data_IF_627204591027
#
_entry.id   IF_627204591027
#
_cell.length_a   1.000
_cell.length_b   1.000
_cell.length_c   1.000
_cell.angle_alpha   90.00
_cell.angle_beta   90.00
_cell.angle_gamma   90.00
#
_symmetry.space_group_name_H-M   'P 1'
#
loop_
_entity.id
_entity.type
_entity.pdbx_description
1 polymer ?
#
# COMPACT_ATOMS: atom_id res chain seq x y z
N UNK A 1 -11.13 -4.23 -20.43
CA UNK A 1 -11.66 -2.67 -20.27
C UNK A 1 -10.16 -1.86 -20.58
N UNK A 2 -10.43 -0.65 -21.22
CA UNK A 2 -10.22 0.15 -22.04
C UNK A 2 -9.59 1.22 -20.96
N UNK A 3 -8.05 1.79 -20.84
CA UNK A 3 -7.66 2.80 -20.29
C UNK A 3 -8.04 3.99 -19.91
N UNK A 4 -9.00 4.56 -20.68
CA UNK A 4 -9.74 5.72 -20.74
C UNK A 4 -10.91 5.76 -20.14
N UNK A 5 -11.89 4.04 -19.65
CA UNK A 5 -12.81 4.02 -19.05
C UNK A 5 -12.61 3.43 -17.65
N UNK A 6 -11.43 3.60 -17.33
CA UNK A 6 -10.66 3.86 -15.69
C UNK A 6 -10.71 5.59 -15.40
N UNK A 7 -9.96 6.21 -16.20
CA UNK A 7 -9.85 6.86 -15.96
C UNK A 7 -11.23 8.50 -16.05
N UNK A 8 -12.19 7.79 -16.67
CA UNK A 8 -13.26 8.84 -16.24
C UNK A 8 -13.99 8.32 -14.96
N UNK A 9 -13.91 6.93 -14.63
CA UNK A 9 -14.64 6.56 -13.30
C UNK A 9 -13.77 7.40 -12.28
N UNK A 10 -12.63 7.66 -12.39
CA UNK A 10 -11.97 8.22 -11.58
C UNK A 10 -12.39 9.57 -10.87
N UNK A 11 -13.21 10.25 -11.85
CA UNK A 11 -13.62 11.60 -11.92
C UNK A 11 -15.35 11.95 -11.56
N UNK A 12 -15.86 10.99 -11.66
CA UNK A 12 -17.26 10.84 -11.64
C UNK A 12 -17.68 10.27 -10.34
N UNK A 13 -16.31 9.87 -9.45
CA UNK A 13 -17.12 10.36 -8.05
C UNK A 13 -17.00 11.17 -6.89
N UNK A 14 -18.29 11.94 -6.99
CA UNK A 14 -18.89 13.04 -5.82
C UNK A 14 -17.68 12.78 -4.51
N UNK A 15 -16.56 13.87 -4.54
CA UNK A 15 -15.77 14.09 -3.56
C UNK A 15 -15.61 13.75 -2.35
N UNK A 16 -14.81 12.44 -2.00
CA UNK A 16 -15.17 12.04 -0.55
C UNK A 16 -14.19 13.09 0.39
N UNK A 17 -14.35 12.82 1.74
CA UNK A 17 -13.62 14.18 2.36
C UNK A 17 -12.42 14.26 2.48
N UNK A 18 -11.71 15.49 2.69
CA UNK A 18 -10.49 15.44 2.37
C UNK A 18 -9.33 14.38 3.16
N UNK A 19 -9.81 14.06 4.23
CA UNK A 19 -9.75 13.09 5.40
C UNK A 19 -9.22 11.44 4.81
N UNK A 20 -10.48 11.01 3.75
CA UNK A 20 -10.17 9.91 2.98
C UNK A 20 -9.23 10.09 2.14
N UNK A 21 -9.42 11.39 1.21
CA UNK A 21 -8.42 10.95 0.52
C UNK A 21 -7.01 10.97 0.89
N UNK A 22 -6.56 11.73 1.86
CA UNK A 22 -5.14 12.02 2.88
C UNK A 22 -4.75 10.00 3.29
N UNK A 23 -5.97 9.19 3.66
CA UNK A 23 -5.95 8.57 3.71
C UNK A 23 -5.38 7.27 2.62
N UNK A 24 -6.23 7.55 1.49
CA UNK A 24 -5.79 6.94 0.16
C UNK A 24 -4.05 7.01 -0.46
N UNK A 25 -3.99 8.46 0.13
CA UNK A 25 -2.48 8.88 -0.26
C UNK A 25 -1.76 8.10 0.60
N UNK A 26 -1.80 7.90 1.93
CA UNK A 26 -0.79 6.93 2.58
C UNK A 26 -0.98 5.63 2.11
N UNK A 27 -1.76 5.19 2.01
CA UNK A 27 -2.23 3.84 1.65
C UNK A 27 -0.91 3.02 0.39
N UNK A 28 -1.59 4.43 -0.45
CA UNK A 28 -0.70 4.68 -1.96
C UNK A 28 0.84 4.58 -1.72
N UNK A 29 1.06 5.39 -0.82
CA UNK A 29 2.61 5.43 -0.18
C UNK A 29 3.19 4.70 0.47
N UNK A 30 2.67 3.66 1.07
CA UNK A 30 2.60 2.28 1.80
C UNK A 30 2.83 1.16 0.79
N UNK A 31 2.16 0.98 -0.22
CA UNK A 31 2.18 0.38 -0.81
C UNK A 31 3.63 0.67 -2.04
N UNK A 32 4.08 1.80 -2.11
CA UNK A 32 4.82 2.38 -2.94
C UNK A 32 6.61 1.80 -1.72
N UNK A 33 6.54 2.20 -0.81
CA UNK A 33 7.32 1.67 -0.12
C UNK A 33 7.62 0.23 0.35
N UNK A 34 6.67 -0.72 -0.06
CA UNK A 34 6.69 -2.03 0.08
C UNK A 34 7.28 -2.29 -1.30
N UNK A 35 7.31 -1.79 -2.76
CA UNK A 35 7.46 -2.30 -4.18
C UNK A 35 9.20 -1.62 -4.02
N UNK A 36 9.10 -0.37 -3.39
CA UNK A 36 10.73 0.42 -3.41
C UNK A 36 11.46 -0.77 -2.71
N UNK A 37 10.83 -1.28 -1.42
CA UNK A 37 11.74 -2.52 -0.45
C UNK A 37 11.89 -3.41 -1.61
N UNK A 38 10.98 -4.03 -2.12
CA UNK A 38 11.12 -4.75 -3.07
C UNK A 38 12.40 -5.39 -3.84
N UNK A 39 12.25 -4.09 -4.33
CA UNK A 39 13.62 -3.91 -6.08
C UNK A 39 14.84 -3.79 -4.66
N UNK A 40 15.10 -3.22 -3.91
CA UNK A 40 15.95 -3.13 -3.39
C UNK A 40 16.98 -4.56 -2.96
N UNK A 41 16.02 -5.07 -2.25
CA UNK A 41 16.03 -6.43 -1.83
C UNK A 41 16.36 -7.49 -3.52
N UNK A 42 15.67 -7.35 -4.03
CA UNK A 42 16.46 -8.19 -5.53
C UNK A 42 17.37 -7.54 -6.30
N UNK A 43 17.99 -6.24 -6.27
CA UNK A 43 19.23 -5.67 -6.69
C UNK A 43 19.73 -5.75 -5.99
N UNK A 44 19.89 -6.21 -4.08
CA UNK A 44 20.92 -6.29 -3.43
C UNK A 44 21.64 -7.80 -3.65
N UNK A 45 20.51 -8.62 -3.58
CA UNK A 45 20.69 -10.08 -4.02
C UNK A 45 21.47 -10.47 -5.09
N UNK A 46 21.99 -9.42 -6.37
CA UNK A 46 22.59 -9.46 -7.70
C UNK A 46 23.89 -9.22 -7.46
N UNK A 47 24.19 -9.46 -6.07
CA UNK A 47 25.99 -9.29 -5.73
C UNK A 47 26.58 -8.35 -6.76
N UNK A 48 26.21 -7.84 -7.00
CA UNK A 48 26.72 -6.57 -8.47
C UNK A 48 27.36 -5.08 -7.64
N UNK A 49 27.42 -5.64 -6.29
CA UNK A 49 28.33 -4.28 -5.70
C UNK A 49 28.94 -4.69 -4.20
N UNK A 50 29.71 -5.00 -3.84
CA UNK A 50 30.36 -5.60 -2.76
C UNK A 50 30.35 -4.60 -1.29
N UNK A 51 29.86 -5.04 0.08
CA UNK A 51 29.75 -3.99 0.67
C UNK A 51 28.60 -2.88 1.04
N UNK A 52 27.99 -3.19 -0.36
CA UNK A 52 26.71 -2.07 -0.41
C UNK A 52 25.61 -3.14 -0.31
N UNK A 53 25.35 -4.29 -1.31
CA UNK A 53 24.83 -5.13 -1.37
C UNK A 53 23.33 -5.89 -0.37
N UNK A 54 24.55 -5.58 1.22
CA UNK A 54 24.16 -5.79 2.14
C UNK A 54 23.18 -4.60 2.96
N UNK A 55 23.62 -3.81 2.60
CA UNK A 55 22.55 -2.55 2.53
C UNK A 55 21.99 -2.71 2.48
N UNK A 56 21.58 -2.60 1.04
CA UNK A 56 20.65 -2.51 0.30
C UNK A 56 19.46 -3.77 0.71
N UNK A 57 19.86 -5.42 0.93
CA UNK A 57 19.07 -5.99 0.86
C UNK A 57 18.89 -5.49 2.70
N UNK A 58 19.52 -5.13 3.01
CA UNK A 58 19.13 -4.74 4.56
C UNK A 58 17.69 -3.72 5.11
N UNK A 59 18.23 -2.55 4.07
CA UNK A 59 17.34 -1.15 4.26
C UNK A 59 16.28 -2.26 3.46
N UNK A 60 15.83 -3.19 2.14
CA UNK A 60 14.80 -3.22 1.80
C UNK A 60 13.44 -4.51 2.16
N UNK A 61 14.05 -4.93 3.31
CA UNK A 61 13.98 -5.57 4.48
C UNK A 61 12.98 -4.78 5.34
N UNK A 62 13.54 -4.03 5.29
CA UNK A 62 13.07 -2.74 6.57
C UNK A 62 11.75 -1.90 5.94
N UNK A 63 12.03 -1.55 4.72
CA UNK A 63 10.61 -0.64 4.05
C UNK A 63 9.88 -1.35 3.55
N UNK A 64 10.05 -3.20 3.06
CA UNK A 64 8.52 -3.50 3.88
C UNK A 64 7.70 -3.87 5.01
N UNK A 65 8.84 -4.29 5.84
CA UNK A 65 8.06 -4.22 6.89
C UNK A 65 7.49 -2.87 7.20
N UNK A 66 8.17 -1.75 7.25
CA UNK A 66 7.72 -0.59 7.83
C UNK A 66 6.19 0.15 6.78
N UNK A 67 6.06 -0.36 5.82
CA UNK A 67 5.33 -0.50 4.76
C UNK A 67 4.19 -1.11 4.76
N UNK A 68 3.94 -2.49 5.56
CA UNK A 68 2.82 -3.09 6.27
C UNK A 68 2.55 -2.55 7.91
N UNK A 69 3.46 -2.28 8.69
CA UNK A 69 3.10 -1.66 9.65
C UNK A 69 2.10 -0.02 9.64
N UNK A 70 2.26 0.76 8.19
CA UNK A 70 1.91 1.92 7.96
C UNK A 70 0.52 1.31 7.54
N UNK A 71 0.37 0.09 6.71
CA UNK A 71 -0.57 -0.02 5.71
C UNK A 71 -1.52 -0.14 7.11
N UNK A 72 -1.04 -1.39 8.12
CA UNK A 72 -1.96 -1.40 9.08
C UNK A 72 -2.35 -0.51 10.38
N UNK A 73 -2.08 0.35 10.42
CA UNK A 73 -2.08 1.74 11.56
C UNK A 73 -3.27 2.30 10.51
N UNK A 74 -2.99 2.76 8.87
CA UNK A 74 -4.16 3.18 8.65
C UNK A 74 -5.20 2.68 8.48
N UNK A 75 -5.67 1.20 8.12
CA UNK A 75 -6.78 0.08 8.33
C UNK A 75 -7.28 -0.60 9.65
N UNK A 76 -6.35 -0.10 10.73
CA UNK A 76 -6.89 -1.19 11.54
C UNK A 76 -6.10 -0.21 13.36
N UNK A 77 -5.97 1.03 12.47
CA UNK A 77 -5.41 2.07 13.67
C UNK A 77 -6.43 3.08 14.07
N UNK A 78 -6.69 3.41 15.57
CA UNK A 78 -7.37 4.55 16.37
C UNK A 78 -8.44 5.23 15.16
N UNK A 79 -7.69 5.87 14.25
CA UNK A 79 -8.79 6.30 13.45
C UNK A 79 -9.33 6.00 12.51
N UNK A 80 -9.33 4.84 11.77
CA UNK A 80 -10.48 4.05 11.24
C UNK A 80 -11.23 3.72 12.03
N UNK A 81 -10.91 3.14 13.35
CA UNK A 81 -12.12 2.69 14.17
C UNK A 81 -12.85 3.86 14.83
N UNK A 82 -12.51 5.02 14.97
CA UNK A 82 -13.44 6.26 15.11
C UNK A 82 -14.16 6.27 13.76
N UNK A 83 -13.82 6.30 12.33
CA UNK A 83 -14.63 6.49 11.36
C UNK A 83 -15.69 5.58 11.20
N UNK A 84 -15.26 4.40 11.90
CA UNK A 84 -16.47 3.11 11.69
C UNK A 84 -17.50 3.76 12.98
N UNK A 85 -16.97 4.26 14.27
CA UNK A 85 -17.91 4.56 15.01
C UNK A 85 -18.82 5.28 14.89
N UNK A 86 -18.14 6.45 14.18
CA UNK A 86 -18.94 7.73 13.59
C UNK A 86 -20.13 7.33 12.46
N UNK A 87 -20.10 6.12 12.29
CA UNK A 87 -20.84 5.74 10.96
C UNK A 87 -20.49 5.53 9.71
N UNK A 88 -19.37 5.94 9.12
CA UNK A 88 -18.55 5.27 8.46
C UNK A 88 -17.52 4.49 7.78
N UNK A 89 -18.78 3.55 7.81
CA UNK A 89 -18.66 1.69 7.60
C UNK A 89 -18.65 1.67 5.87
N UNK A 90 -17.76 0.65 5.62
CA UNK A 90 -18.19 -0.02 3.93
C UNK A 90 -19.55 -0.26 3.33
N UNK A 91 -20.41 -0.68 4.63
CA UNK A 91 -21.61 -1.22 4.20
C UNK A 91 -22.31 0.09 3.93
N UNK A 92 -22.40 1.02 4.28
CA UNK A 92 -23.56 2.45 4.64
C UNK A 92 -22.51 3.61 3.97
N UNK A 93 -20.85 3.54 3.41
CA UNK A 93 -20.63 4.69 2.49
C UNK A 93 -19.39 4.19 1.25
N UNK A 94 -19.82 4.69 0.46
CA UNK A 94 -19.25 4.09 -1.20
C UNK A 94 -17.96 4.66 -0.76
N UNK A 95 -17.11 5.78 -0.82
CA UNK A 95 -15.59 5.85 -0.70
C UNK A 95 -15.21 5.31 0.41
N UNK A 96 -15.87 4.83 1.64
CA UNK A 96 -15.20 3.84 2.40
C UNK A 96 -14.92 2.35 1.98
N UNK A 97 -16.09 1.82 1.10
CA UNK A 97 -15.92 0.91 0.85
C UNK A 97 -15.02 0.42 -0.37
N UNK A 98 -14.92 1.93 -1.06
CA UNK A 98 -13.91 1.79 -1.97
C UNK A 98 -12.20 1.75 -1.39
N UNK A 99 -11.91 2.67 -0.33
CA UNK A 99 -11.32 2.58 0.67
C UNK A 99 -10.77 1.29 1.22
N UNK A 100 -11.92 0.36 1.19
CA UNK A 100 -11.35 -1.16 1.60
C UNK A 100 -10.80 -2.23 0.69
N UNK A 101 -11.57 -2.18 -0.49
CA UNK A 101 -11.21 -2.33 -2.04
C UNK A 101 -9.85 -2.44 -2.49
N UNK A 102 -9.67 -1.24 -2.04
CA UNK A 102 -8.16 -0.41 -2.39
C UNK A 102 -7.28 -1.26 -1.68
N UNK A 103 -7.84 -1.12 0.04
CA UNK A 103 -6.30 -1.63 0.47
C UNK A 103 -6.49 -3.11 0.47
N UNK A 104 -7.68 -3.96 0.65
CA UNK A 104 -7.46 -5.41 0.03
C UNK A 104 -6.93 -5.76 -0.94
N UNK A 105 -6.85 -5.37 -2.14
CA UNK A 105 -5.60 -5.31 -3.12
C UNK A 105 -4.49 -5.07 -2.71
N UNK A 106 -4.18 -3.93 -2.20
CA UNK A 106 -2.77 -3.50 -1.94
C UNK A 106 -1.93 -4.27 -1.01
N UNK A 107 -2.66 -4.85 0.14
CA UNK A 107 -2.03 -5.84 0.86
C UNK A 107 -1.88 -7.11 0.18
N UNK A 108 -2.36 -7.43 -1.00
CA UNK A 108 -2.49 -9.08 -1.61
C UNK A 108 -0.98 -8.82 -2.44
N UNK A 109 -0.78 -7.33 -3.05
CA UNK A 109 0.77 -7.24 -4.02
C UNK A 109 1.51 -7.25 -2.84
N UNK A 110 1.21 -6.35 -1.60
CA UNK A 110 2.48 -6.58 -0.44
C UNK A 110 3.20 -7.79 0.28
N UNK A 111 2.14 -9.21 0.34
CA UNK A 111 2.14 -10.21 0.22
C UNK A 111 2.63 -10.62 -0.71
N UNK A 112 2.76 -10.83 -1.66
CA UNK A 112 3.42 -11.29 -2.90
C UNK A 112 4.72 -11.31 -3.20
N UNK A 113 5.40 -9.85 -3.14
CA UNK A 113 6.15 -8.84 -2.71
C UNK A 113 7.18 -9.72 -1.99
N UNK A 114 6.67 -9.78 -0.88
CA UNK A 114 7.57 -10.81 0.37
C UNK A 114 7.67 -12.25 0.58
N UNK A 115 6.88 -12.86 -0.58
CA UNK A 115 6.97 -14.24 -1.19
C UNK A 115 7.83 -13.89 -2.23
N UNK A 116 8.39 -13.05 -2.61
CA UNK A 116 9.00 -13.44 -4.08
C UNK A 116 10.20 -14.21 -3.95
N UNK A 117 10.97 -15.44 -4.85
CA UNK A 117 12.22 -15.84 -4.56
C UNK A 117 13.24 -15.26 -4.84
N UNK A 118 14.32 -15.19 -4.02
CA UNK A 118 15.67 -14.44 -4.34
C UNK A 118 16.67 -15.32 -5.77
N UNK A 119 17.14 -14.52 -6.20
CA UNK A 119 17.93 -14.72 -7.53
C UNK A 119 18.73 -15.66 -6.99
N UNK A 120 18.74 -16.80 -7.61
CA UNK A 120 19.94 -17.78 -7.36
C UNK A 120 21.04 -17.60 -7.84
#
# INVERSE_FOLDING_TARGET
MKVMDLLDKHSEMKGHSMEVHHQHIILNHALKMAIEGSDMLMTGQMGMAPGVDDHSVTHGKNMMKEARALWNEVMSGDYMMKMHGEGMSPDKHKGMAFTHELAEEQIKVMDLLEKMPPVM
#
